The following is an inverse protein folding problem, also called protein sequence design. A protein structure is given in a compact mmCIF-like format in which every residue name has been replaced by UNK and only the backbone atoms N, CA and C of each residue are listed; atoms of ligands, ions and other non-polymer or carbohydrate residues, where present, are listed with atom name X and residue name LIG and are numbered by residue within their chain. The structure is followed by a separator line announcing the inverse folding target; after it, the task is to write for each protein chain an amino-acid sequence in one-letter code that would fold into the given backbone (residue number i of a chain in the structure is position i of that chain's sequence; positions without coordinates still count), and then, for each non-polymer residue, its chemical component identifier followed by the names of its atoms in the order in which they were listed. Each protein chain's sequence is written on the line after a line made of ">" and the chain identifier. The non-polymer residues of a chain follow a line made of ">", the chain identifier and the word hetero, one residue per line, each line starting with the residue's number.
data_IF_482791389734
#
_entry.id   IF_482791389734
#
_cell.length_a   1.000
_cell.length_b   1.000
_cell.length_c   1.000
_cell.angle_alpha   90.00
_cell.angle_beta   90.00
_cell.angle_gamma   90.00
#
_symmetry.space_group_name_H-M   'P 1'
#
loop_
_entity.id
_entity.type
_entity.pdbx_description
1 polymer ?
#
# COMPACT_ATOMS: atom_id res chain seq x y z
N UNK A 1 10.96 -14.01 -24.75
CA UNK A 1 11.16 -13.30 -23.58
C UNK A 1 9.90 -11.90 -22.72
N UNK A 2 8.86 -12.31 -22.65
CA UNK A 2 8.06 -11.48 -22.10
C UNK A 2 8.69 -10.29 -21.52
N UNK A 3 8.61 -9.22 -22.30
CA UNK A 3 9.29 -7.76 -21.68
C UNK A 3 8.41 -7.54 -20.52
N UNK A 4 8.59 -7.52 -18.99
CA UNK A 4 8.31 -7.32 -18.21
C UNK A 4 7.99 -5.55 -17.66
N UNK A 5 6.80 -5.11 -18.12
CA UNK A 5 6.57 -3.80 -18.44
C UNK A 5 7.44 -3.08 -16.97
N UNK A 6 7.85 -2.30 -16.61
CA UNK A 6 8.21 -1.09 -15.88
C UNK A 6 7.07 -0.71 -15.27
N UNK A 7 6.74 -1.19 -13.95
CA UNK A 7 5.53 -0.12 -13.61
C UNK A 7 5.81 0.94 -13.31
N UNK A 8 4.95 2.57 -13.44
CA UNK A 8 5.31 3.79 -12.97
C UNK A 8 5.41 3.83 -11.72
N UNK A 9 5.96 4.76 -11.14
CA UNK A 9 5.63 5.20 -9.56
C UNK A 9 3.91 5.59 -9.45
N UNK A 10 3.60 5.91 -10.20
CA UNK A 10 2.23 6.28 -9.59
C UNK A 10 0.82 4.78 -9.84
N UNK A 11 1.36 4.21 -10.68
CA UNK A 11 0.67 2.64 -10.93
C UNK A 11 1.36 2.22 -9.44
N UNK A 12 2.45 1.58 -9.06
CA UNK A 12 3.07 1.14 -8.35
C UNK A 12 2.28 1.75 -6.71
N UNK A 13 1.87 2.87 -6.67
CA UNK A 13 1.14 3.48 -5.44
C UNK A 13 -0.68 3.10 -5.55
N UNK A 14 -1.35 3.58 -7.08
CA UNK A 14 -2.48 2.93 -7.00
C UNK A 14 -2.73 1.28 -6.52
N UNK A 15 -1.61 0.16 -7.22
CA UNK A 15 -1.94 -0.89 -7.17
C UNK A 15 -1.58 -1.19 -5.30
N UNK A 16 -0.36 -0.23 -4.68
CA UNK A 16 -1.15 -0.25 -3.28
C UNK A 16 -2.24 0.46 -2.50
N UNK A 17 -2.44 1.38 -3.00
CA UNK A 17 -3.96 1.65 -2.46
C UNK A 17 -5.02 0.49 -2.54
N UNK A 18 -5.66 -0.13 -3.75
CA UNK A 18 -6.29 -0.83 -3.59
C UNK A 18 -5.91 -2.26 -3.21
N UNK A 19 -5.09 -2.89 -2.94
CA UNK A 19 -4.24 -3.46 -2.02
C UNK A 19 -4.41 -3.12 -0.27
N UNK A 20 -4.48 -2.11 0.27
CA UNK A 20 -4.93 -1.69 1.34
C UNK A 20 -7.07 -1.80 2.05
N UNK A 21 -7.42 -1.17 0.86
CA UNK A 21 -8.71 -1.64 0.60
C UNK A 21 -9.10 -2.91 0.56
N UNK A 22 -8.22 -3.65 -0.03
CA UNK A 22 -8.60 -5.21 0.37
C UNK A 22 -8.19 -6.12 1.85
N UNK A 23 -6.85 -5.47 2.31
CA UNK A 23 -6.44 -5.66 3.32
C UNK A 23 -7.70 -5.41 4.49
N UNK A 24 -8.34 -3.99 4.71
CA UNK A 24 -9.11 -3.78 5.65
C UNK A 24 -10.44 -4.75 5.25
N UNK A 25 -10.48 -5.23 4.44
CA UNK A 25 -11.83 -6.21 3.95
C UNK A 25 -11.79 -7.41 4.65
N UNK A 26 -10.87 -7.99 4.15
CA UNK A 26 -10.49 -9.19 4.69
C UNK A 26 -9.58 -9.11 6.35
N UNK A 27 -9.48 -7.77 6.93
CA UNK A 27 -9.72 -7.66 8.39
C UNK A 27 -10.72 -7.87 9.52
N UNK A 28 -11.76 -7.52 8.09
CA UNK A 28 -13.13 -7.33 8.74
C UNK A 28 -13.73 -8.49 9.09
N UNK A 29 -13.11 -9.90 8.06
CA UNK A 29 -13.57 -11.19 7.97
C UNK A 29 -12.95 -12.08 8.34
N UNK A 30 -11.92 -11.27 9.20
CA UNK A 30 -10.60 -12.65 9.67
C UNK A 30 -10.35 -13.25 9.11
N UNK A 31 -10.14 -12.82 7.53
CA UNK A 31 -9.35 -13.97 6.58
C UNK A 31 -7.55 -13.72 6.77
N UNK A 32 -6.92 -13.99 7.80
CA UNK A 32 -5.34 -13.75 7.90
C UNK A 32 -4.86 -14.20 6.48
N UNK A 33 -5.14 -15.16 6.21
CA UNK A 33 -4.45 -15.63 4.94
C UNK A 33 -4.68 -14.61 3.53
N UNK A 34 -5.52 -14.16 3.53
CA UNK A 34 -5.65 -13.40 2.38
C UNK A 34 -5.26 -11.56 2.88
N UNK A 35 -5.16 -11.30 4.22
CA UNK A 35 -4.23 -9.99 4.62
C UNK A 35 -2.69 -10.10 4.21
N UNK A 36 -2.22 -11.41 4.26
CA UNK A 36 -0.87 -11.35 4.50
C UNK A 36 -0.68 -11.59 2.78
N UNK A 37 -1.07 -12.13 2.13
CA UNK A 37 -1.12 -12.12 0.73
C UNK A 37 -0.84 -10.76 0.14
N UNK A 38 -2.27 -9.69 0.40
CA UNK A 38 -1.84 -8.54 -0.02
C UNK A 38 -1.26 -7.66 0.92
N UNK A 39 -0.34 -8.12 1.93
CA UNK A 39 1.01 -7.04 2.39
C UNK A 39 1.63 -7.79 1.48
N UNK A 40 2.29 -9.21 1.12
CA UNK A 40 3.43 -9.18 0.82
C UNK A 40 3.11 -8.65 -0.95
N UNK A 41 2.00 -8.29 -1.73
CA UNK A 41 1.77 -7.45 -2.66
C UNK A 41 2.24 -6.30 -2.25
N UNK A 42 1.90 -5.79 -1.05
CA UNK A 42 2.84 -4.21 -1.50
C UNK A 42 3.51 -4.27 -1.20
N UNK A 43 4.59 -5.14 -0.51
CA UNK A 43 5.78 -5.29 -0.48
C UNK A 43 6.73 -5.13 -1.77
N UNK A 44 6.64 -5.99 -2.61
CA UNK A 44 6.66 -5.86 -3.93
C UNK A 44 6.30 -4.78 -4.87
N UNK A 45 5.12 -4.08 -4.66
CA UNK A 45 5.69 -2.60 -5.00
C UNK A 45 6.30 -2.04 -4.31
N UNK A 46 6.43 -1.58 -3.25
CA UNK A 46 7.15 -0.80 -2.44
C UNK A 46 8.82 -0.91 -2.83
N UNK A 47 9.34 -2.37 -2.70
CA UNK A 47 10.93 -2.75 -3.25
C UNK A 47 10.79 -2.06 -4.55
N UNK A 48 9.84 -1.90 -5.95
CA UNK A 48 10.10 -1.49 -6.99
C UNK A 48 10.05 0.02 -7.21
N UNK A 49 9.48 0.62 -6.01
CA UNK A 49 9.74 2.50 -5.88
C UNK A 49 10.84 2.77 -4.88
N UNK A 50 11.40 1.77 -4.18
CA UNK A 50 12.71 1.98 -3.33
C UNK A 50 13.57 2.27 -4.03
N UNK A 51 14.29 1.64 -5.52
CA UNK A 51 15.28 2.13 -6.35
C UNK A 51 14.83 3.32 -7.22
N UNK A 52 13.97 3.91 -6.99
CA UNK A 52 13.65 5.22 -7.60
C UNK A 52 13.29 6.32 -6.68
N UNK A 53 13.73 7.65 -7.28
CA UNK A 53 13.77 8.94 -6.44
C UNK A 53 12.94 8.81 -6.32
N UNK A 54 12.35 8.70 -5.09
CA UNK A 54 10.95 8.79 -4.59
C UNK A 54 10.79 10.52 -4.30
N UNK A 55 9.38 11.03 -4.85
CA UNK A 55 9.58 12.34 -4.57
C UNK A 55 9.34 13.04 -3.42
N UNK A 56 9.77 13.99 -2.68
CA UNK A 56 9.95 14.20 -1.08
C UNK A 56 8.15 14.42 -0.77
N UNK A 57 7.05 14.97 -1.60
CA UNK A 57 6.12 14.69 -1.49
C UNK A 57 5.49 13.49 -1.35
N UNK A 58 5.93 12.22 -1.69
CA UNK A 58 5.54 10.60 -1.45
C UNK A 58 5.92 10.31 0.04
N UNK A 59 7.92 10.40 0.13
CA UNK A 59 8.17 10.22 1.15
C UNK A 59 7.71 9.53 2.74
N UNK A 60 6.81 10.77 3.06
CA UNK A 60 5.79 10.32 4.30
C UNK A 60 4.44 9.40 3.77
N UNK A 61 3.95 9.56 3.03
CA UNK A 61 3.32 7.97 2.48
C UNK A 61 3.72 6.87 2.05
N UNK A 62 5.41 7.08 1.57
CA UNK A 62 6.02 5.47 1.52
C UNK A 62 6.39 5.21 2.98
N UNK A 63 6.62 6.01 4.44
CA UNK A 63 6.77 5.50 5.57
C UNK A 63 5.69 5.04 5.71
N UNK A 64 4.87 5.56 5.98
CA UNK A 64 3.77 5.33 6.44
C UNK A 64 2.91 3.86 6.28
N UNK A 65 3.32 3.73 4.49
CA UNK A 65 2.72 2.72 4.22
C UNK A 65 3.77 1.67 4.44
N UNK A 66 4.99 1.29 4.52
CA UNK A 66 5.73 0.76 5.16
C UNK A 66 5.52 0.46 6.31
N UNK A 67 5.16 1.24 7.42
CA UNK A 67 4.84 1.49 8.63
C UNK A 67 3.15 0.26 8.95
N UNK A 68 2.41 0.78 8.27
CA UNK A 68 1.32 -0.33 8.23
C UNK A 68 1.65 -1.74 7.83
N UNK A 69 2.39 -1.67 6.61
CA UNK A 69 2.25 -3.06 6.31
C UNK A 69 3.27 -3.97 7.27
N UNK A 70 3.92 -3.49 7.91
CA UNK A 70 5.19 -4.02 9.22
C UNK A 70 4.38 -3.92 10.93
N UNK A 71 2.81 -3.65 10.51
CA UNK A 71 1.91 -3.79 11.91
C UNK A 71 2.47 -3.51 12.75
N UNK A 72 3.38 -2.22 12.45
CA UNK A 72 4.08 -1.28 13.94
C UNK A 72 3.56 -0.37 14.50
N UNK A 73 2.22 -0.16 14.38
CA UNK A 73 1.55 1.27 14.91
C UNK A 73 -0.27 0.63 14.82
N UNK A 74 -1.21 -0.06 15.40
CA UNK A 74 -2.27 -0.10 16.36
C UNK A 74 -2.37 -0.49 17.62
N UNK A 75 -3.50 0.39 18.10
CA UNK A 75 -4.06 0.04 19.99
C UNK A 75 -5.62 -1.16 19.56
N UNK A 76 -6.19 -0.67 18.38
CA UNK A 76 -6.87 -2.07 18.06
C UNK A 76 -7.03 -2.56 16.81
N UNK A 77 -7.94 -3.72 17.16
CA UNK A 77 -8.14 -3.99 15.03
C UNK A 77 -9.13 -3.44 14.38
N UNK A 78 -9.81 -2.55 15.32
CA UNK A 78 -11.05 -1.70 14.08
C UNK A 78 -10.27 -0.43 13.91
N UNK A 79 -9.22 0.28 14.69
CA UNK A 79 -7.93 1.26 14.17
C UNK A 79 -7.07 0.90 13.17
N UNK A 80 -6.85 -0.22 13.41
CA UNK A 80 -6.08 -0.81 11.93
C UNK A 80 -6.84 -0.87 10.57
N UNK A 81 -8.48 -1.14 11.15
CA UNK A 81 -9.09 -1.65 9.82
C UNK A 81 -9.20 -0.07 8.72
N UNK A 82 -9.16 1.04 9.68
CA UNK A 82 -10.08 2.56 9.53
C UNK A 82 -8.53 3.21 9.13
N UNK A 83 -7.41 2.83 9.63
CA UNK A 83 -6.07 3.49 9.10
C UNK A 83 -5.98 2.21 7.34
N UNK A 84 -6.49 1.40 7.49
CA UNK A 84 -6.03 0.95 5.79
C UNK A 84 -6.96 1.09 4.88
N UNK A 85 -8.20 1.19 4.97
CA UNK A 85 -9.28 2.02 4.77
C UNK A 85 -9.17 3.93 4.33
N UNK A 86 -8.45 4.40 5.23
CA UNK A 86 -8.38 5.82 4.90
C UNK A 86 -7.11 5.88 4.25
N UNK A 87 -5.69 5.29 4.74
CA UNK A 87 -4.94 5.37 3.41
C UNK A 87 -5.41 4.45 1.93
N UNK A 88 -5.93 3.91 1.98
CA UNK A 88 -6.47 3.41 0.59
C UNK A 88 -6.75 4.45 -0.30
N UNK A 89 -7.79 4.96 0.53
CA UNK A 89 -8.40 6.60 -0.21
C UNK A 89 -6.92 7.62 -0.30
N UNK A 90 -6.18 7.96 0.73
CA UNK A 90 -5.33 9.16 0.36
C UNK A 90 -4.30 8.47 -0.91
N UNK A 91 -3.85 6.98 -0.65
CA UNK A 91 -3.12 6.83 -1.82
C UNK A 91 -3.50 6.74 -2.79
N UNK A 92 -5.09 6.93 -3.07
CA UNK A 92 -5.95 6.51 -4.52
C UNK A 92 -5.83 8.07 -5.40
N UNK A 93 -6.08 9.35 -4.27
CA UNK A 93 -5.85 10.33 -4.59
C UNK A 93 -4.59 11.11 -4.74
N UNK A 94 -3.82 10.44 -3.87
CA UNK A 94 -2.10 10.82 -4.36
C UNK A 94 -1.61 10.03 -5.72
N UNK A 95 -2.05 8.85 -5.81
CA UNK A 95 -1.56 8.59 -7.19
C UNK A 95 -1.64 9.30 -8.41
N UNK A 96 -2.80 9.96 -8.92
CA UNK A 96 -3.37 10.58 -9.56
C UNK A 96 -2.51 12.01 -9.96
N UNK A 97 -1.95 12.32 -8.66
CA UNK A 97 -0.45 14.09 -8.99
C UNK A 97 0.48 13.62 -9.59
N UNK A 98 0.51 12.26 -9.75
CA UNK A 98 1.51 11.94 -10.47
C UNK A 98 1.15 11.51 -11.84
N UNK A 99 1.56 12.71 -13.05
CA UNK A 99 1.47 12.36 -14.37
C UNK A 99 2.95 12.66 -14.84
#
# INVERSE_FOLDING_TARGET
>A
MKRSRSISTSEAILHIAVNFGRIARYLEQNNEKRVKLFLSDCDGYLNQINGRNIPSTLQKTYEITRNLANKKIYRSKEDLIDQYYTWANILTHRARLFK
#
